data_IF_293668937868
#
_entry.id   IF_293668937868
#
_cell.length_a   1.000
_cell.length_b   1.000
_cell.length_c   1.000
_cell.angle_alpha   90.00
_cell.angle_beta   90.00
_cell.angle_gamma   90.00
#
_symmetry.space_group_name_H-M   'P 1'
#
loop_
_entity.id
_entity.type
_entity.pdbx_description
1 polymer ?
#
# COMPACT_ATOMS: atom_id res chain seq x y z
N UNK A 1 43.83 16.40 -6.17
CA UNK A 1 43.75 15.87 -4.50
C UNK A 1 42.94 14.40 -4.31
N UNK A 2 43.81 13.89 -4.18
CA UNK A 2 43.16 12.07 -3.67
C UNK A 2 42.23 12.58 -2.20
N UNK A 3 41.25 12.59 -2.41
CA UNK A 3 40.48 12.59 -1.74
C UNK A 3 40.31 11.13 -0.62
N UNK A 4 40.99 11.02 0.72
CA UNK A 4 41.03 10.32 1.45
C UNK A 4 39.23 8.89 0.81
N UNK A 5 39.10 8.04 0.99
CA UNK A 5 37.83 7.32 1.16
C UNK A 5 37.30 6.90 2.37
N UNK A 6 36.24 7.71 2.74
CA UNK A 6 35.56 8.17 3.97
C UNK A 6 35.66 6.05 4.38
N UNK A 7 36.24 6.15 5.73
CA UNK A 7 36.15 4.65 6.50
C UNK A 7 35.66 5.40 7.51
N UNK A 8 34.02 4.67 7.92
CA UNK A 8 33.99 4.55 9.19
C UNK A 8 33.98 4.14 10.12
N UNK A 9 34.41 4.20 11.92
CA UNK A 9 34.47 3.15 12.50
C UNK A 9 32.56 2.69 13.13
N UNK A 10 32.82 1.46 13.61
CA UNK A 10 31.29 1.16 13.96
C UNK A 10 30.53 2.11 15.14
N UNK A 11 31.32 2.70 15.81
CA UNK A 11 30.81 3.78 16.73
C UNK A 11 30.38 4.63 16.15
N UNK A 12 30.51 5.08 15.45
CA UNK A 12 30.34 6.11 14.63
C UNK A 12 28.71 5.97 13.53
N UNK A 13 28.55 4.67 12.84
CA UNK A 13 27.56 3.97 13.00
C UNK A 13 26.48 4.36 13.68
N UNK A 14 26.30 3.94 15.34
CA UNK A 14 25.53 3.97 16.56
C UNK A 14 24.32 5.68 16.42
N UNK A 15 24.87 6.68 15.68
CA UNK A 15 23.79 7.69 15.53
C UNK A 15 23.30 7.72 14.26
N UNK A 16 23.24 6.99 13.71
CA UNK A 16 22.51 6.86 12.30
C UNK A 16 20.99 6.95 12.15
N UNK A 17 20.32 8.14 12.68
CA UNK A 17 19.04 8.80 12.56
C UNK A 17 18.06 7.60 11.65
N UNK A 18 16.93 7.12 12.31
CA UNK A 18 15.63 6.87 11.80
C UNK A 18 15.64 7.03 10.22
N UNK A 19 14.94 6.50 9.45
CA UNK A 19 15.07 6.63 8.10
C UNK A 19 14.15 7.74 7.79
N UNK A 20 15.03 9.33 7.02
CA UNK A 20 14.19 10.13 7.14
C UNK A 20 12.98 10.07 5.88
N UNK A 21 11.86 9.57 6.42
CA UNK A 21 10.73 9.23 5.25
C UNK A 21 10.06 10.69 4.40
N UNK A 22 9.96 10.71 2.93
CA UNK A 22 9.80 12.00 2.59
C UNK A 22 7.83 11.34 2.29
N UNK A 23 7.53 9.72 2.01
CA UNK A 23 6.18 9.28 2.49
C UNK A 23 6.68 7.96 3.20
N UNK A 24 6.39 8.14 4.41
CA UNK A 24 6.30 6.95 5.60
C UNK A 24 6.51 5.48 4.76
N UNK A 25 7.55 5.00 5.58
CA UNK A 25 7.30 3.19 5.20
C UNK A 25 7.79 3.15 3.69
N UNK A 26 7.55 3.92 2.74
CA UNK A 26 7.88 3.79 0.85
C UNK A 26 8.83 4.81 0.04
N UNK A 27 8.87 5.98 0.77
CA UNK A 27 9.65 6.77 -0.12
C UNK A 27 10.53 7.85 1.61
N UNK A 28 12.09 7.52 1.53
CA UNK A 28 13.10 8.02 2.11
C UNK A 28 14.46 8.52 1.43
N UNK A 29 14.88 9.53 2.19
CA UNK A 29 15.77 10.42 1.40
C UNK A 29 17.06 9.35 1.55
N UNK A 30 18.08 9.66 0.61
CA UNK A 30 18.95 8.73 0.67
C UNK A 30 18.65 7.85 0.13
N UNK A 31 17.47 7.18 -0.53
CA UNK A 31 17.18 5.54 -0.65
C UNK A 31 16.26 6.00 -2.51
N UNK A 32 16.35 4.40 -3.22
CA UNK A 32 15.88 4.11 -3.92
C UNK A 32 14.75 3.49 -4.27
N UNK A 33 13.74 4.21 -4.66
CA UNK A 33 12.52 3.40 -4.29
C UNK A 33 11.61 3.11 -5.70
N UNK A 34 11.86 1.46 -5.81
CA UNK A 34 10.78 1.00 -7.01
C UNK A 34 9.27 1.16 -6.65
N UNK A 35 8.88 1.73 -7.68
CA UNK A 35 6.75 1.36 -7.71
C UNK A 35 6.30 1.00 -8.97
N UNK A 36 6.49 -0.58 -8.65
CA UNK A 36 5.93 -1.41 -10.27
C UNK A 36 4.46 -1.51 -10.05
N UNK A 37 4.19 -1.92 -11.33
CA UNK A 37 2.88 -2.39 -11.35
C UNK A 37 2.36 -2.22 -13.01
N UNK A 38 0.98 -3.19 -13.24
CA UNK A 38 0.37 -3.22 -14.49
C UNK A 38 0.20 -2.10 -15.15
N UNK A 39 -0.17 -2.20 -16.31
CA UNK A 39 -0.36 -0.90 -17.28
C UNK A 39 -1.48 -0.94 -16.53
N UNK A 40 -1.78 0.46 -16.86
CA UNK A 40 -3.28 1.31 -16.02
C UNK A 40 -3.37 0.84 -14.51
N UNK A 41 -2.64 0.19 -14.17
CA UNK A 41 -2.88 0.20 -11.91
C UNK A 41 -2.96 1.88 -11.88
N UNK A 42 -3.19 2.83 -12.12
CA UNK A 42 -2.34 4.19 -11.25
C UNK A 42 -1.89 4.46 -11.09
N UNK A 43 -0.45 3.91 -11.38
CA UNK A 43 0.68 4.49 -10.34
C UNK A 43 1.04 5.91 -10.99
N UNK A 44 1.18 6.86 -11.82
CA UNK A 44 0.96 8.36 -12.14
C UNK A 44 -0.37 9.29 -11.09
N UNK A 45 -1.49 8.12 -10.94
CA UNK A 45 -2.40 9.16 -10.14
C UNK A 45 -2.06 8.84 -8.92
N UNK A 46 -1.24 7.58 -8.02
CA UNK A 46 -0.99 7.52 -6.91
C UNK A 46 0.15 8.57 -6.73
N UNK A 47 1.56 8.86 -7.62
CA UNK A 47 2.48 9.36 -7.89
C UNK A 47 1.63 11.02 -7.98
N UNK A 48 0.56 11.89 -8.29
CA UNK A 48 0.31 12.57 -8.58
C UNK A 48 -0.42 13.08 -7.21
N UNK A 49 -1.16 12.32 -6.33
CA UNK A 49 -1.56 12.43 -5.11
C UNK A 49 -0.12 12.64 -4.00
N UNK A 50 1.22 12.24 -3.94
CA UNK A 50 2.13 12.36 -3.33
C UNK A 50 2.42 13.42 -3.34
N UNK A 51 2.93 13.70 -4.91
CA UNK A 51 3.25 15.38 -5.24
C UNK A 51 2.47 16.28 -4.75
N UNK A 52 1.01 16.45 -4.39
CA UNK A 52 0.31 17.65 -4.21
C UNK A 52 0.48 17.41 -2.75
N UNK A 53 0.48 16.31 -1.63
CA UNK A 53 0.81 16.17 -0.68
C UNK A 53 2.25 16.79 0.13
N UNK A 54 3.45 16.71 -0.79
CA UNK A 54 4.40 17.30 -0.57
C UNK A 54 4.83 18.86 -0.59
N UNK A 55 3.92 19.15 -0.85
CA UNK A 55 3.19 20.81 -1.06
C UNK A 55 3.54 21.46 0.92
N UNK A 56 2.57 21.08 1.08
CA UNK A 56 2.09 20.86 2.52
C UNK A 56 2.04 20.03 3.80
N UNK A 57 2.45 18.97 2.92
CA UNK A 57 2.72 17.47 4.40
C UNK A 57 1.54 17.19 4.39
N UNK A 58 0.84 15.81 5.18
CA UNK A 58 -0.50 15.82 5.54
C UNK A 58 -0.24 13.98 5.17
N UNK A 59 -1.22 13.26 4.72
CA UNK A 59 -1.43 11.85 4.29
C UNK A 59 -1.76 10.94 3.33
N UNK A 60 -1.18 10.19 3.03
CA UNK A 60 -1.66 9.52 1.94
C UNK A 60 -1.67 7.97 2.39
N UNK A 61 -3.46 7.50 2.81
CA UNK A 61 -3.69 6.29 3.04
C UNK A 61 -3.11 6.10 4.46
N UNK A 62 -3.26 7.10 5.34
CA UNK A 62 -3.11 7.08 6.62
C UNK A 62 -1.34 6.83 6.65
N UNK A 63 -0.31 7.54 6.14
CA UNK A 63 0.85 7.26 6.10
C UNK A 63 1.05 8.78 5.87
N UNK A 64 1.94 9.29 6.79
CA UNK A 64 2.57 10.17 6.62
C UNK A 64 3.54 11.23 5.52
N UNK A 65 3.06 11.97 4.84
CA UNK A 65 3.88 12.81 4.09
C UNK A 65 4.59 13.69 4.29
N UNK A 66 5.97 14.35 4.15
CA UNK A 66 6.66 15.30 4.66
C UNK A 66 6.46 16.08 3.34
N UNK A 67 6.75 17.66 3.94
CA UNK A 67 6.61 18.85 2.70
C UNK A 67 8.00 18.50 2.21
N UNK A 68 8.36 19.03 0.81
CA UNK A 68 9.25 18.89 0.09
C UNK A 68 9.43 19.25 -1.48
N UNK A 69 10.23 19.50 -2.10
CA UNK A 69 10.66 19.82 -3.18
C UNK A 69 10.87 18.85 -4.34
N UNK A 70 9.70 17.97 -5.31
CA UNK A 70 9.91 17.38 -6.33
C UNK A 70 10.54 17.79 -7.92
N UNK A 71 11.39 17.16 -8.36
CA UNK A 71 11.05 17.15 -10.12
C UNK A 71 10.58 16.15 -10.36
N UNK A 72 9.92 15.98 -11.26
CA UNK A 72 9.42 14.59 -12.45
C UNK A 72 10.00 14.89 -13.52
N UNK A 73 10.64 13.43 -14.13
CA UNK A 73 11.06 13.14 -15.53
C UNK A 73 9.89 12.63 -15.97
N UNK A 74 9.44 12.80 -17.04
CA UNK A 74 7.69 12.31 -16.94
C UNK A 74 8.14 12.11 -18.78
N UNK A 75 7.47 10.61 -19.38
CA UNK A 75 6.98 10.42 -20.47
C UNK A 75 6.18 10.96 -21.11
N UNK A 76 5.19 11.29 -20.28
CA UNK A 76 3.71 12.30 -20.59
C UNK A 76 4.03 13.36 -20.76
N UNK A 77 2.91 13.49 -21.93
CA UNK A 77 3.10 15.32 -22.31
C UNK A 77 2.22 16.47 -21.48
N UNK A 78 2.70 17.53 -21.29
CA UNK A 78 2.08 18.94 -20.32
C UNK A 78 0.93 18.92 -20.36
N UNK A 79 -0.43 17.72 -21.46
CA UNK A 79 -1.80 18.21 -21.24
C UNK A 79 -2.14 17.51 -20.12
N UNK A 80 -1.35 16.04 -19.80
CA UNK A 80 -1.87 15.33 -19.01
C UNK A 80 -1.90 15.40 -17.31
N UNK A 81 -0.38 15.81 -17.03
CA UNK A 81 0.15 16.59 -16.01
C UNK A 81 -1.10 18.32 -15.90
N UNK A 82 -1.54 18.98 -16.72
CA UNK A 82 -2.66 19.86 -16.50
C UNK A 82 -3.88 19.16 -15.70
N UNK A 83 -4.21 18.52 -16.78
CA UNK A 83 -5.46 17.13 -15.84
C UNK A 83 -5.37 16.94 -14.69
N UNK A 84 -3.84 16.48 -14.59
CA UNK A 84 -3.42 16.01 -12.77
C UNK A 84 -3.69 17.55 -11.72
N UNK A 85 -3.08 18.93 -12.65
CA UNK A 85 -3.05 19.89 -11.79
C UNK A 85 -3.85 20.69 -11.62
N UNK A 86 -5.41 20.55 -12.13
CA UNK A 86 -7.03 20.71 -12.36
C UNK A 86 -7.91 19.72 -10.75
N UNK A 87 -6.94 18.75 -10.58
CA UNK A 87 -7.13 17.62 -9.33
C UNK A 87 -6.94 17.90 -8.00
N UNK A 88 -5.03 18.21 -8.10
CA UNK A 88 -4.39 17.91 -6.97
C UNK A 88 -3.84 19.72 -6.61
N UNK A 89 -3.72 20.18 -7.81
CA UNK A 89 -3.49 21.89 -7.35
C UNK A 89 -2.35 21.78 -7.12
N UNK A 90 -1.39 21.23 -8.00
CA UNK A 90 -0.01 21.39 -7.26
C UNK A 90 1.07 22.90 -7.00
N UNK A 91 2.04 22.81 -6.13
CA UNK A 91 2.18 24.24 -5.53
C UNK A 91 3.56 24.02 -6.95
N UNK A 92 4.58 25.14 -6.30
CA UNK A 92 5.81 25.98 -6.82
C UNK A 92 7.13 24.89 -6.02
N UNK A 93 6.19 23.81 -5.05
CA UNK A 93 7.24 22.80 -5.06
C UNK A 93 7.46 21.62 -6.22
N UNK A 94 7.09 21.62 -7.46
CA UNK A 94 7.02 20.77 -8.03
C UNK A 94 7.46 21.47 -9.14
N UNK A 95 8.65 20.69 -9.97
CA UNK A 95 9.09 20.95 -11.35
C UNK A 95 8.77 19.55 -12.51
N UNK A 96 8.69 19.98 -13.37
CA UNK A 96 7.52 18.76 -14.40
C UNK A 96 8.86 19.13 -15.69
N UNK A 97 9.52 17.83 -15.88
CA UNK A 97 10.62 17.66 -16.82
C UNK A 97 9.44 16.65 -18.24
N UNK A 98 8.24 17.50 -18.82
CA UNK A 98 8.24 16.81 -20.09
C UNK A 98 8.41 16.39 -21.04
N UNK A 99 8.92 14.85 -21.18
CA UNK A 99 9.94 14.28 -22.56
C UNK A 99 10.61 15.20 -22.77
N UNK A 100 11.85 15.31 -21.73
CA UNK A 100 13.21 16.21 -22.09
C UNK A 100 13.78 15.98 -23.53
N UNK A 101 13.63 14.59 -23.46
CA UNK A 101 15.01 14.03 -24.67
C UNK A 101 13.57 13.65 -26.06
N UNK A 102 14.25 13.99 -27.53
CA UNK A 102 13.95 13.51 -28.52
C UNK A 102 13.63 11.74 -28.54
N UNK A 103 14.29 11.02 -28.02
CA UNK A 103 14.24 10.13 -27.71
C UNK A 103 14.72 9.28 -26.43
N UNK A 104 15.32 8.07 -26.85
CA UNK A 104 16.10 7.73 -25.24
C UNK A 104 17.96 8.41 -25.80
N UNK A 105 17.90 8.91 -24.51
CA UNK A 105 18.91 9.79 -23.92
C UNK A 105 20.39 9.09 -24.31
N UNK A 106 20.96 9.51 -24.55
CA UNK A 106 22.78 8.99 -25.01
C UNK A 106 23.31 8.83 -23.36
N UNK A 107 24.11 8.26 -22.65
CA UNK A 107 24.81 7.65 -21.51
C UNK A 107 25.42 9.61 -21.30
N UNK A 108 26.21 9.75 -22.05
CA UNK A 108 26.19 11.45 -21.96
C UNK A 108 25.24 12.57 -21.25
N UNK A 109 23.76 12.51 -22.25
CA UNK A 109 23.17 13.29 -21.75
C UNK A 109 22.01 12.63 -20.92
N UNK A 110 22.22 11.52 -20.27
CA UNK A 110 21.71 10.82 -18.48
C UNK A 110 22.85 11.41 -17.90
N UNK A 111 24.17 11.22 -17.84
CA UNK A 111 25.06 12.24 -16.74
C UNK A 111 25.17 13.31 -16.54
N UNK A 112 24.57 14.31 -17.37
CA UNK A 112 24.80 16.18 -17.74
C UNK A 112 23.15 16.34 -16.97
N UNK A 113 21.88 15.23 -17.12
CA UNK A 113 20.90 15.50 -16.79
C UNK A 113 21.04 15.13 -15.25
N UNK A 114 21.76 14.31 -14.51
CA UNK A 114 22.18 14.16 -13.04
C UNK A 114 22.75 15.08 -12.38
N UNK A 115 24.13 15.56 -13.19
CA UNK A 115 24.62 16.45 -12.55
C UNK A 115 23.99 17.94 -12.04
N UNK A 116 23.06 18.65 -13.23
CA UNK A 116 21.86 19.70 -13.06
C UNK A 116 21.15 19.30 -12.12
N UNK A 117 20.71 17.78 -11.99
CA UNK A 117 19.76 17.57 -10.74
C UNK A 117 20.20 17.77 -9.43
N UNK A 118 21.90 17.06 -9.42
CA UNK A 118 22.56 17.16 -8.02
C UNK A 118 22.96 19.07 -7.34
N UNK A 119 23.22 19.92 -8.67
CA UNK A 119 23.81 21.03 -8.79
C UNK A 119 22.01 21.85 -7.88
N UNK A 120 21.14 21.27 -8.19
CA UNK A 120 19.40 21.65 -7.73
C UNK A 120 19.54 21.57 -6.76
N UNK A 121 19.88 20.33 -6.34
CA UNK A 121 19.62 19.75 -4.58
C UNK A 121 20.36 20.21 -3.93
N UNK A 122 21.84 20.73 -4.04
CA UNK A 122 22.59 21.63 -3.57
C UNK A 122 21.89 23.51 -3.12
N UNK A 123 21.49 24.12 -4.42
CA UNK A 123 21.19 25.23 -4.36
C UNK A 123 19.88 25.16 -3.99
N UNK A 124 18.59 24.38 -4.38
CA UNK A 124 16.81 24.59 -3.78
C UNK A 124 16.76 24.03 -3.07
N UNK A 125 17.17 22.76 -2.74
CA UNK A 125 17.13 21.87 -1.96
C UNK A 125 15.71 20.90 -2.61
N UNK A 126 16.22 20.40 -3.14
CA UNK A 126 16.15 19.34 -4.24
C UNK A 126 15.68 17.85 -3.05
N UNK A 127 14.39 17.84 -3.24
CA UNK A 127 14.23 16.58 -2.20
C UNK A 127 13.98 15.27 -2.76
N UNK A 128 13.17 14.96 -3.91
CA UNK A 128 12.54 13.88 -5.19
C UNK A 128 12.84 14.22 -6.22
N UNK A 129 13.18 12.99 -6.82
CA UNK A 129 13.69 13.34 -8.16
C UNK A 129 12.74 11.50 -8.69
N UNK A 130 11.41 11.95 -9.40
CA UNK A 130 10.92 11.43 -10.09
C UNK A 130 11.00 10.84 -10.92
N UNK A 131 11.07 9.50 -11.62
CA UNK A 131 11.12 8.81 -13.26
C UNK A 131 9.83 7.95 -13.33
N UNK A 132 9.19 9.02 -14.33
CA UNK A 132 8.19 7.96 -14.89
C UNK A 132 7.93 8.05 -16.64
N UNK A 133 8.34 6.87 -17.18
CA UNK A 133 9.31 5.32 -16.44
C UNK A 133 10.68 5.06 -16.72
N UNK A 134 11.43 4.80 -16.12
CA UNK A 134 12.99 4.27 -16.49
C UNK A 134 12.87 3.67 -17.59
N UNK A 135 12.03 2.84 -18.20
CA UNK A 135 12.20 2.03 -19.33
C UNK A 135 12.65 3.66 -20.65
N UNK A 136 11.98 4.43 -20.51
CA UNK A 136 11.82 5.47 -21.60
C UNK A 136 12.95 6.59 -21.28
N UNK A 137 13.61 6.69 -20.04
CA UNK A 137 14.77 7.31 -20.05
C UNK A 137 16.11 6.53 -19.59
N UNK A 138 16.30 5.13 -19.50
CA UNK A 138 16.89 4.25 -19.51
C UNK A 138 17.89 4.45 -21.11
N UNK A 139 19.19 4.83 -20.59
CA UNK A 139 20.30 5.13 -21.94
C UNK A 139 20.72 3.49 -22.09
N UNK A 140 20.60 3.39 -23.44
CA UNK A 140 21.10 2.36 -24.14
C UNK A 140 19.63 1.57 -24.79
N UNK A 141 19.83 0.54 -26.21
CA UNK A 141 18.73 -0.08 -26.47
C UNK A 141 18.32 -1.30 -25.57
N UNK A 142 18.92 -1.85 -24.78
CA UNK A 142 18.77 -3.55 -24.05
C UNK A 142 18.34 -3.60 -22.79
N UNK A 143 16.82 -3.06 -22.59
CA UNK A 143 16.34 -3.50 -21.65
C UNK A 143 16.65 -4.25 -20.37
N UNK A 144 16.93 -5.22 -20.58
CA UNK A 144 17.26 -6.55 -20.13
C UNK A 144 18.64 -7.23 -19.89
N UNK A 145 19.63 -5.98 -20.36
CA UNK A 145 20.69 -6.33 -20.12
C UNK A 145 21.37 -5.29 -18.96
N UNK A 146 21.81 -6.62 -17.58
CA UNK A 146 21.76 -5.86 -16.17
C UNK A 146 23.16 -4.72 -16.24
N UNK A 147 24.12 -4.93 -17.22
CA UNK A 147 24.65 -3.65 -17.15
C UNK A 147 24.25 -2.65 -17.50
N UNK A 148 23.44 -2.44 -18.92
CA UNK A 148 22.99 -0.94 -18.66
C UNK A 148 22.26 -0.49 -18.10
N UNK A 149 21.32 -1.54 -17.51
CA UNK A 149 20.38 -1.18 -15.83
C UNK A 149 21.69 -0.35 -15.17
N UNK A 150 22.53 -1.00 -14.63
CA UNK A 150 23.44 -0.80 -13.71
C UNK A 150 24.18 0.70 -14.08
N UNK A 151 25.03 0.72 -15.25
CA UNK A 151 25.27 1.99 -15.61
C UNK A 151 24.27 3.30 -15.31
N UNK A 152 23.04 2.64 -15.71
CA UNK A 152 22.01 4.30 -15.74
C UNK A 152 21.71 4.13 -14.31
N UNK A 153 21.50 3.45 -13.48
CA UNK A 153 21.29 3.45 -11.46
C UNK A 153 22.89 4.56 -11.01
N UNK A 154 24.16 3.95 -11.38
CA UNK A 154 24.99 4.71 -10.47
C UNK A 154 24.84 6.06 -10.69
N UNK A 155 24.62 6.64 -11.17
CA UNK A 155 24.42 8.61 -11.30
C UNK A 155 22.95 9.07 -10.28
N UNK A 156 21.89 7.87 -10.56
CA UNK A 156 20.75 7.89 -9.55
C UNK A 156 21.79 7.87 -7.61
N UNK A 157 22.65 6.77 -7.53
CA UNK A 157 23.06 5.98 -6.18
C UNK A 157 24.02 7.66 -5.47
N UNK A 158 24.64 7.97 -6.65
CA UNK A 158 25.15 9.51 -6.11
C UNK A 158 24.30 10.61 -5.86
N UNK A 159 23.32 10.70 -6.24
CA UNK A 159 22.03 11.73 -6.12
C UNK A 159 21.72 11.28 -4.70
N UNK A 160 21.50 10.14 -4.39
CA UNK A 160 21.05 9.42 -3.26
C UNK A 160 21.85 9.59 -1.73
N UNK A 161 23.20 9.64 -2.39
CA UNK A 161 24.31 9.37 -1.67
C UNK A 161 24.45 10.98 -0.97
N UNK A 162 23.80 11.86 -1.18
CA UNK A 162 23.49 13.43 -1.21
C UNK A 162 22.57 13.78 -0.72
N UNK A 163 21.35 12.67 -0.36
CA UNK A 163 20.31 12.56 0.33
C UNK A 163 19.17 12.66 -0.62
N UNK A 164 18.90 13.39 -1.95
CA UNK A 164 18.11 13.01 -2.32
C UNK A 164 17.32 12.00 -2.48
N UNK A 165 15.60 11.49 -2.53
CA UNK A 165 14.85 10.36 -2.74
C UNK A 165 14.88 10.17 -4.18
N UNK A 166 14.90 8.80 -4.27
CA UNK A 166 14.84 8.62 -6.11
C UNK A 166 13.74 7.49 -6.09
N UNK A 167 12.10 8.17 -6.82
CA UNK A 167 11.70 7.32 -7.18
C UNK A 167 11.28 6.64 -8.42
N UNK A 168 11.61 5.31 -8.67
CA UNK A 168 11.31 5.02 -10.40
C UNK A 168 10.00 4.28 -10.33
N UNK A 169 9.06 4.50 -11.28
CA UNK A 169 8.14 3.90 -12.13
C UNK A 169 8.44 3.19 -12.76
N UNK A 170 8.18 1.82 -13.04
CA UNK A 170 8.32 0.37 -13.76
C UNK A 170 6.72 0.28 -14.39
N UNK A 171 5.92 -0.55 -15.58
CA UNK A 171 5.58 -1.50 -15.95
C UNK A 171 6.46 -2.63 -16.19
N UNK A 172 5.32 -3.47 -15.44
CA UNK A 172 5.80 -4.56 -15.34
C UNK A 172 4.72 -5.63 -16.42
N UNK A 173 5.76 -6.79 -16.97
CA UNK A 173 4.83 -7.80 -18.10
C UNK A 173 3.52 -7.86 -18.25
N UNK A 174 2.84 -8.26 -18.91
CA UNK A 174 1.08 -8.83 -18.53
C UNK A 174 1.57 -10.14 -18.14
N UNK A 175 1.69 -10.89 -17.62
CA UNK A 175 1.75 -12.23 -17.18
C UNK A 175 1.80 -12.12 -15.59
N UNK A 176 0.58 -12.33 -14.57
CA UNK A 176 0.38 -12.84 -13.60
C UNK A 176 1.67 -13.45 -13.13
N UNK A 177 2.46 -12.54 -12.36
CA UNK A 177 3.78 -13.38 -11.32
C UNK A 177 2.94 -13.86 -10.22
N UNK A 178 3.32 -14.52 -9.55
CA UNK A 178 3.40 -14.72 -7.72
C UNK A 178 4.09 -13.51 -7.18
N UNK A 179 3.26 -13.29 -5.92
CA UNK A 179 3.70 -11.75 -5.37
C UNK A 179 5.01 -11.75 -5.26
N UNK A 180 5.98 -10.59 -5.33
CA UNK A 180 7.23 -10.14 -5.25
C UNK A 180 8.01 -10.80 -6.53
N UNK A 181 7.18 -11.38 -7.09
CA UNK A 181 7.79 -11.52 -8.62
C UNK A 181 7.37 -10.66 -10.06
N UNK A 182 6.97 -9.69 -10.26
CA UNK A 182 6.69 -8.75 -10.85
C UNK A 182 7.52 -7.56 -11.19
N UNK A 183 8.03 -7.25 -10.08
CA UNK A 183 9.69 -6.73 -10.67
C UNK A 183 10.86 -7.36 -10.80
N UNK A 184 10.42 -8.59 -10.62
CA UNK A 184 12.04 -9.73 -11.25
C UNK A 184 11.66 -9.75 -12.66
N UNK A 185 10.77 -9.68 -13.70
CA UNK A 185 11.05 -9.16 -15.14
C UNK A 185 12.24 -8.38 -15.46
N UNK A 186 12.45 -7.71 -14.96
CA UNK A 186 14.22 -6.59 -14.50
C UNK A 186 14.79 -6.96 -13.66
N UNK A 187 14.98 -8.32 -13.26
CA UNK A 187 15.86 -8.46 -12.06
C UNK A 187 17.10 -8.37 -11.77
N UNK A 188 17.65 -7.55 -12.74
CA UNK A 188 18.74 -6.35 -12.29
C UNK A 188 18.21 -4.83 -11.67
N UNK A 189 17.03 -4.50 -11.70
CA UNK A 189 16.57 -3.18 -11.40
C UNK A 189 16.25 -3.51 -10.20
N UNK A 190 15.20 -4.49 -9.50
CA UNK A 190 14.96 -4.73 -8.36
C UNK A 190 15.72 -5.18 -7.18
N UNK A 191 17.12 -5.44 -8.02
CA UNK A 191 18.81 -5.84 -7.10
C UNK A 191 19.21 -4.44 -6.65
N UNK A 192 18.81 -3.40 -7.18
CA UNK A 192 19.73 -1.93 -6.67
C UNK A 192 19.05 -1.04 -5.96
N UNK A 193 17.57 -1.60 -5.72
CA UNK A 193 16.90 -0.72 -4.87
C UNK A 193 16.38 -0.94 -3.71
N UNK A 194 16.26 0.17 -2.71
CA UNK A 194 16.24 0.00 -1.50
C UNK A 194 14.99 -0.06 -0.54
N UNK A 195 14.10 -0.17 -1.82
CA UNK A 195 12.28 -0.06 -1.19
C UNK A 195 12.33 -0.76 -2.63
N UNK A 196 11.09 -1.82 -2.46
CA UNK A 196 10.54 -1.95 -3.55
C UNK A 196 8.63 -2.06 -3.15
N UNK A 197 8.17 -1.29 -4.02
CA UNK A 197 6.51 -1.42 -3.89
C UNK A 197 6.03 -2.01 -5.50
N UNK A 198 5.10 -3.05 -5.06
CA UNK A 198 4.58 -3.44 -6.10
C UNK A 198 3.08 -3.14 -6.13
N UNK A 199 2.15 -2.34 -7.18
CA UNK A 199 1.12 -2.29 -6.75
C UNK A 199 -0.20 -3.23 -7.66
N UNK A 200 -0.92 -3.48 -7.17
CA UNK A 200 -1.54 -4.91 -8.11
C UNK A 200 -3.25 -3.90 -7.38
N UNK A 201 -3.81 -4.38 -8.83
CA UNK A 201 -5.34 -4.72 -8.70
C UNK A 201 -5.77 -5.29 -7.51
N UNK A 202 -6.72 -4.95 -6.93
CA UNK A 202 -7.21 -5.57 -6.20
C UNK A 202 -8.17 -6.77 -6.49
N UNK A 203 -9.01 -6.71 -7.45
CA UNK A 203 -10.15 -7.50 -7.78
C UNK A 203 -9.55 -7.86 -9.30
N UNK A 204 -10.44 -7.48 -10.34
CA UNK A 204 -10.23 -8.12 -11.66
C UNK A 204 -10.03 -6.54 -12.27
N UNK A 205 -8.82 -6.14 -12.98
CA UNK A 205 -8.69 -5.03 -13.67
C UNK A 205 -9.92 -4.00 -14.53
N UNK A 206 -11.04 -5.24 -14.97
CA UNK A 206 -11.87 -4.66 -15.42
C UNK A 206 -13.13 -4.24 -14.62
N UNK A 207 -13.02 -4.29 -13.19
CA UNK A 207 -13.89 -4.02 -12.04
C UNK A 207 -13.90 -2.45 -12.33
N UNK A 208 -15.18 -2.24 -11.43
CA UNK A 208 -15.09 -0.51 -11.37
C UNK A 208 -14.50 -0.54 -9.61
N UNK A 209 -13.80 -1.67 -9.08
CA UNK A 209 -13.54 -1.15 -7.63
C UNK A 209 -12.47 -0.33 -7.83
N UNK A 210 -11.66 0.51 -7.07
CA UNK A 210 -11.20 1.50 -6.97
C UNK A 210 -9.80 1.01 -6.00
N UNK A 211 -10.35 -0.18 -5.36
CA UNK A 211 -8.91 -0.38 -4.04
C UNK A 211 -8.07 -0.91 -4.87
N UNK A 212 -6.66 -0.73 -4.23
CA UNK A 212 -5.62 -1.66 -5.03
C UNK A 212 -4.63 -1.91 -3.69
N UNK A 213 -4.05 -3.19 -4.11
CA UNK A 213 -2.97 -3.37 -2.87
C UNK A 213 -1.70 -3.24 -3.03
N UNK A 214 -1.10 -2.49 -2.22
CA UNK A 214 0.24 -2.53 -2.04
C UNK A 214 0.91 -3.74 -1.51
N UNK A 215 2.05 -4.21 -1.97
CA UNK A 215 3.03 -4.95 -1.04
C UNK A 215 4.45 -4.23 -1.94
N UNK A 216 5.45 -4.55 0.28
CA UNK A 216 6.68 -3.87 -0.50
C UNK A 216 7.24 -4.55 0.55
N UNK A 217 8.46 -4.64 -0.05
CA UNK A 217 9.69 -5.17 0.59
C UNK A 217 11.17 -3.86 0.73
N UNK A 218 11.86 -3.96 1.84
CA UNK A 218 12.23 -3.06 2.16
C UNK A 218 13.62 -3.18 2.98
N UNK A 219 14.57 -2.84 3.50
CA UNK A 219 15.44 -3.10 4.93
C UNK A 219 14.83 -1.93 6.24
N UNK A 220 13.47 -1.88 5.80
CA UNK A 220 13.13 -0.91 7.41
C UNK A 220 11.85 -1.66 7.69
N UNK A 221 11.80 -1.66 9.01
CA UNK A 221 10.57 -2.29 9.77
C UNK A 221 9.83 -1.21 9.07
N UNK A 222 9.63 -0.19 9.51
CA UNK A 222 8.12 0.60 9.28
C UNK A 222 8.32 0.51 7.88
N UNK A 223 8.41 -0.01 6.84
CA UNK A 223 7.89 -0.55 5.49
C UNK A 223 6.52 -1.18 5.90
N UNK A 224 5.51 -0.54 5.31
CA UNK A 224 3.78 -1.46 5.53
C UNK A 224 4.42 -3.08 4.44
N UNK A 225 4.11 -4.08 4.76
CA UNK A 225 4.44 -4.93 3.91
C UNK A 225 3.51 -5.26 2.72
N UNK A 226 1.90 -5.17 3.52
CA UNK A 226 0.89 -5.08 3.00
C UNK A 226 -0.29 -3.66 3.19
N UNK A 227 -0.60 -2.84 2.13
CA UNK A 227 -1.79 -2.33 2.70
C UNK A 227 -2.71 -1.98 1.06
N UNK A 228 -3.77 -2.63 1.38
CA UNK A 228 -5.49 -1.43 0.46
C UNK A 228 -5.25 -0.75 1.00
N UNK A 229 -4.84 0.27 -0.38
CA UNK A 229 -5.63 1.66 -0.54
C UNK A 229 -6.74 1.79 -1.56
N UNK A 230 -7.48 2.50 -1.38
CA UNK A 230 -8.82 2.87 -2.43
C UNK A 230 -8.59 4.63 -2.87
N UNK A 231 -8.72 4.56 -3.95
CA UNK A 231 -8.95 5.99 -4.62
C UNK A 231 -10.05 6.29 -4.60
N UNK A 232 -10.43 7.45 -4.18
CA UNK A 232 -11.81 8.26 -3.96
C UNK A 232 -11.32 9.35 -5.08
N UNK A 233 -12.91 10.35 -4.84
CA UNK A 233 -13.39 11.03 -6.26
C UNK A 233 -12.81 12.05 -6.10
N UNK A 234 -12.34 12.39 -4.99
CA UNK A 234 -11.70 14.13 -4.84
C UNK A 234 -10.27 13.71 -4.87
N UNK A 235 -9.59 12.87 -5.42
CA UNK A 235 -8.16 12.21 -5.79
C UNK A 235 -7.78 11.56 -4.22
N UNK A 236 -8.13 11.81 -3.13
CA UNK A 236 -7.74 11.10 -2.05
C UNK A 236 -7.50 9.71 -1.99
N UNK A 237 -6.53 9.28 -1.24
CA UNK A 237 -6.52 7.76 -1.19
C UNK A 237 -6.64 6.96 0.52
N UNK A 238 -7.72 6.31 0.51
CA UNK A 238 -7.72 5.78 1.99
C UNK A 238 -7.15 4.34 2.12
N UNK A 239 -7.27 4.05 3.67
CA UNK A 239 -6.36 3.16 4.24
C UNK A 239 -7.74 2.26 4.32
N UNK A 240 -7.21 0.78 3.72
CA UNK A 240 -8.24 -0.22 3.87
C UNK A 240 -7.60 -0.59 5.22
N UNK A 241 -6.28 -0.95 5.34
CA UNK A 241 -5.58 -2.07 6.42
C UNK A 241 -4.98 -2.85 5.26
N UNK A 242 -4.64 -4.13 5.88
CA UNK A 242 -4.20 -4.95 5.05
C UNK A 242 -5.45 -6.31 4.47
N UNK A 243 -4.63 -7.32 3.99
CA UNK A 243 -6.03 -8.22 3.12
C UNK A 243 -6.63 -8.83 3.94
N UNK A 244 -6.52 -9.17 4.88
CA UNK A 244 -6.88 -9.36 6.09
C UNK A 244 -8.51 -8.46 6.88
N UNK A 245 -7.87 -7.54 7.20
CA UNK A 245 -8.80 -6.46 7.71
C UNK A 245 -9.76 -6.39 6.89
N UNK A 246 -9.74 -6.17 5.13
CA UNK A 246 -10.12 -6.19 4.07
C UNK A 246 -11.43 -7.34 4.22
N UNK A 247 -11.18 -8.41 4.02
CA UNK A 247 -11.80 -9.52 4.45
C UNK A 247 -12.60 -9.62 5.21
N UNK A 248 -11.77 -9.59 5.86
CA UNK A 248 -12.97 -9.16 7.27
C UNK A 248 -13.60 -8.39 7.17
N UNK A 249 -13.70 -7.23 6.98
CA UNK A 249 -14.85 -5.92 6.81
C UNK A 249 -15.65 -6.25 5.69
N UNK A 250 -15.30 -6.87 4.53
CA UNK A 250 -16.61 -7.20 3.53
C UNK A 250 -17.05 -8.38 4.25
N UNK A 251 -17.11 -9.33 5.31
CA UNK A 251 -17.86 -10.53 5.38
C UNK A 251 -18.57 -9.90 7.06
N UNK A 252 -18.00 -9.11 7.70
CA UNK A 252 -18.78 -9.03 9.00
C UNK A 252 -19.92 -8.54 8.54
N UNK A 253 -20.33 -7.91 7.53
CA UNK A 253 -21.91 -7.18 7.60
C UNK A 253 -22.60 -8.36 7.11
N UNK A 254 -22.30 -9.28 7.00
CA UNK A 254 -22.77 -10.62 6.49
C UNK A 254 -22.67 -11.45 7.73
N UNK A 255 -21.36 -11.35 8.68
CA UNK A 255 -21.66 -11.77 9.93
C UNK A 255 -22.41 -11.85 10.94
N UNK A 256 -22.33 -10.06 11.12
CA UNK A 256 -23.18 -9.21 11.66
C UNK A 256 -24.90 -9.67 11.41
N UNK A 257 -25.22 -9.86 10.34
CA UNK A 257 -26.68 -9.77 9.99
C UNK A 257 -27.01 -11.49 10.35
N UNK A 258 -26.32 -12.57 10.20
CA UNK A 258 -26.09 -13.79 10.65
C UNK A 258 -26.92 -13.70 12.45
N UNK A 259 -25.66 -13.41 13.35
CA UNK A 259 -25.72 -13.01 14.51
C UNK A 259 -26.87 -12.15 15.17
N UNK A 260 -27.64 -10.80 14.34
CA UNK A 260 -28.40 -10.26 14.72
C UNK A 260 -29.93 -11.26 14.08
N UNK A 261 -30.13 -11.70 13.41
CA UNK A 261 -31.13 -12.28 12.94
C UNK A 261 -31.64 -13.64 14.02
N UNK A 262 -30.34 -14.55 14.92
CA UNK A 262 -30.44 -14.74 15.43
C UNK A 262 -31.17 -14.89 16.63
N UNK A 263 -32.14 -15.52 17.36
CA UNK A 263 -32.80 -16.01 18.06
C UNK A 263 -32.69 -16.74 19.98
N UNK A 264 -31.48 -17.26 19.39
CA UNK A 264 -29.90 -17.38 20.58
C UNK A 264 -28.62 -17.27 20.37
N UNK A 265 -28.16 -17.67 20.93
CA UNK A 265 -26.36 -18.06 20.59
C UNK A 265 -26.20 -18.96 20.16
N UNK A 266 -25.59 -18.68 18.61
CA UNK A 266 -24.92 -19.48 17.90
C UNK A 266 -24.00 -20.32 18.18
N UNK A 267 -23.28 -22.00 17.86
CA UNK A 267 -22.09 -22.29 17.44
C UNK A 267 -21.53 -21.99 16.09
N UNK A 268 -20.27 -22.24 15.77
CA UNK A 268 -19.91 -22.35 14.72
C UNK A 268 -20.74 -23.10 13.57
N UNK A 269 -20.83 -23.82 13.21
CA UNK A 269 -22.04 -24.87 12.86
C UNK A 269 -23.00 -23.92 12.22
N UNK A 270 -23.58 -23.47 13.19
CA UNK A 270 -25.09 -23.02 13.12
C UNK A 270 -25.12 -21.56 12.60
N UNK A 271 -23.91 -20.82 12.63
CA UNK A 271 -23.95 -19.85 12.05
C UNK A 271 -23.30 -20.14 10.25
N UNK A 272 -22.37 -20.79 10.09
CA UNK A 272 -22.12 -21.44 8.75
C UNK A 272 -23.77 -22.07 7.93
N UNK A 273 -24.59 -22.44 8.56
CA UNK A 273 -25.89 -23.06 8.22
C UNK A 273 -26.79 -21.88 7.93
N UNK A 274 -26.71 -20.76 8.69
CA UNK A 274 -27.62 -19.61 8.10
C UNK A 274 -26.76 -18.88 7.62
N UNK A 275 -25.31 -18.83 7.08
CA UNK A 275 -25.16 -18.14 6.11
C UNK A 275 -25.84 -17.64 5.05
N UNK A 276 -25.95 -16.10 4.25
CA UNK A 276 -27.06 -15.85 3.14
C UNK A 276 -26.68 -16.08 1.91
N UNK A 277 -28.25 -16.71 1.54
CA UNK A 277 -27.67 -17.28 0.07
C UNK A 277 -26.93 -16.02 -0.88
N UNK A 278 -26.95 -16.82 -1.53
CA UNK A 278 -25.79 -15.89 -2.77
C UNK A 278 -24.40 -15.61 -2.41
N UNK A 279 -23.60 -15.89 -1.31
CA UNK A 279 -23.01 -15.48 -0.92
C UNK A 279 -22.12 -16.55 -0.76
N UNK A 280 -20.87 -17.40 -0.44
CA UNK A 280 -20.34 -18.20 -0.21
C UNK A 280 -19.57 -18.59 1.32
N UNK A 281 -20.06 -19.27 1.69
CA UNK A 281 -19.53 -19.36 2.91
C UNK A 281 -18.08 -19.27 3.43
N UNK A 282 -17.65 -18.74 4.73
CA UNK A 282 -16.22 -19.04 4.84
C UNK A 282 -15.89 -20.35 5.37
N UNK A 283 -14.84 -20.89 5.24
CA UNK A 283 -14.05 -22.07 5.60
C UNK A 283 -13.72 -22.13 7.12
N UNK A 284 -14.36 -22.89 8.22
CA UNK A 284 -14.55 -22.76 9.41
C UNK A 284 -13.07 -22.47 9.92
N UNK A 285 -11.99 -22.63 9.55
CA UNK A 285 -10.83 -21.98 10.27
C UNK A 285 -11.39 -20.10 10.19
N UNK A 286 -11.13 -19.63 8.92
CA UNK A 286 -11.29 -18.55 8.81
C UNK A 286 -12.38 -18.22 9.52
N UNK A 287 -13.59 -18.41 9.41
CA UNK A 287 -15.15 -17.85 10.48
C UNK A 287 -14.31 -18.12 11.97
N UNK A 288 -13.73 -19.01 12.56
CA UNK A 288 -13.04 -18.64 13.68
C UNK A 288 -12.11 -17.69 14.28
N UNK A 289 -11.23 -17.13 13.19
CA UNK A 289 -10.31 -16.22 13.25
C UNK A 289 -11.44 -15.02 13.01
N UNK A 290 -12.16 -14.72 12.21
CA UNK A 290 -13.23 -13.65 12.40
C UNK A 290 -14.02 -13.71 13.51
N UNK A 291 -14.61 -14.73 14.04
CA UNK A 291 -15.00 -14.49 15.68
C UNK A 291 -14.40 -14.01 16.73
N UNK A 292 -12.89 -14.73 16.64
CA UNK A 292 -11.87 -14.36 17.88
C UNK A 292 -11.76 -12.93 17.62
N UNK A 293 -11.87 -12.36 16.17
CA UNK A 293 -11.16 -10.99 16.39
C UNK A 293 -12.62 -10.24 17.04
N UNK A 294 -13.81 -10.77 16.64
CA UNK A 294 -15.04 -9.90 16.78
C UNK A 294 -14.97 -9.65 18.77
N UNK A 295 -14.60 -10.99 18.65
CA UNK A 295 -14.28 -11.39 20.70
C UNK A 295 -13.31 -9.89 21.20
N UNK A 296 -12.19 -9.78 20.25
CA UNK A 296 -11.68 -9.35 20.59
C UNK A 296 -11.74 -7.75 20.81
N UNK A 297 -12.28 -7.43 19.93
CA UNK A 297 -12.86 -6.02 19.47
C UNK A 297 -14.28 -5.88 20.46
N UNK A 298 -14.51 -6.59 20.96
CA UNK A 298 -15.98 -6.59 21.97
C UNK A 298 -17.05 -6.55 21.10
N UNK A 299 -17.02 -6.63 20.16
CA UNK A 299 -18.22 -7.27 19.14
C UNK A 299 -19.22 -8.11 19.33
N UNK A 300 -18.59 -9.23 20.05
CA UNK A 300 -19.11 -10.64 19.94
C UNK A 300 -18.85 -11.10 21.19
N UNK A 301 -19.70 -11.53 21.76
CA UNK A 301 -19.20 -11.96 23.05
C UNK A 301 -19.48 -13.95 22.98
N UNK A 302 -18.34 -14.83 23.41
CA UNK A 302 -18.35 -16.05 23.58
C UNK A 302 -18.78 -16.90 25.11
N UNK A 303 -19.26 -18.15 24.66
CA UNK A 303 -19.66 -18.83 25.78
C UNK A 303 -19.20 -19.99 25.69
N UNK A 304 -19.26 -20.75 26.59
CA UNK A 304 -18.64 -22.47 26.46
C UNK A 304 -17.34 -22.62 26.49
N UNK A 305 -16.96 -24.20 26.59
CA UNK A 305 -15.43 -24.28 26.95
C UNK A 305 -14.74 -24.88 25.66
N UNK A 306 -15.58 -25.24 24.56
CA UNK A 306 -14.87 -25.20 23.55
C UNK A 306 -15.00 -26.67 23.06
N UNK A 307 -15.29 -27.68 23.50
CA UNK A 307 -15.32 -29.28 23.70
C UNK A 307 -16.76 -29.38 22.81
N UNK A 308 -16.32 -30.83 22.52
CA UNK A 308 -18.22 -31.67 22.09
C UNK A 308 -19.11 -31.52 22.44
N UNK A 309 -19.08 -31.17 24.37
CA UNK A 309 -20.55 -31.69 25.08
C UNK A 309 -20.94 -29.94 25.59
N UNK A 310 -19.77 -29.15 25.17
CA UNK A 310 -19.98 -27.67 25.73
C UNK A 310 -19.08 -26.78 24.75
N UNK A 311 -19.99 -26.56 23.17
CA UNK A 311 -19.41 -25.82 22.24
C UNK A 311 -18.90 -24.56 22.07
N UNK A 312 -18.08 -23.80 21.70
CA UNK A 312 -18.22 -22.40 21.84
C UNK A 312 -19.26 -21.64 21.15
N UNK A 313 -20.28 -21.13 21.68
CA UNK A 313 -21.63 -19.78 21.45
C UNK A 313 -21.31 -18.43 21.03
N UNK A 314 -22.14 -18.16 20.15
CA UNK A 314 -21.25 -16.25 20.21
C UNK A 314 -22.78 -15.58 19.55
N UNK A 315 -22.39 -14.50 19.99
CA UNK A 315 -23.68 -13.32 19.85
C UNK A 315 -23.08 -12.28 20.20
N UNK A 316 -23.77 -11.46 19.86
CA UNK A 316 -23.86 -9.69 19.05
C UNK A 316 -23.64 -9.12 20.67
N UNK A 317 -22.39 -8.51 21.15
CA UNK A 317 -22.71 -7.70 22.87
C UNK A 317 -24.15 -7.13 22.91
N UNK A 318 -24.48 -6.09 21.82
CA UNK A 318 -25.51 -5.37 22.04
C UNK A 318 -26.78 -6.20 22.25
N UNK A 319 -27.13 -7.63 21.66
CA UNK A 319 -27.98 -8.52 21.88
C UNK A 319 -28.46 -9.01 23.38
N UNK A 320 -27.03 -9.23 24.16
CA UNK A 320 -27.29 -9.89 25.04
C UNK A 320 -28.33 -9.48 26.20
N UNK A 321 -28.38 -8.38 26.28
CA UNK A 321 -29.84 -7.93 27.27
C UNK A 321 -31.56 -8.75 26.59
N UNK A 322 -31.44 -8.68 25.21
CA UNK A 322 -32.66 -9.41 24.66
C UNK A 322 -32.72 -10.45 24.87
N UNK A 323 -31.19 -11.66 24.40
CA UNK A 323 -30.88 -13.14 24.89
C UNK A 323 -31.45 -13.05 26.52
N UNK A 324 -30.94 -12.14 27.58
CA UNK A 324 -31.06 -12.30 28.62
C UNK A 324 -32.68 -12.40 29.33
N UNK A 325 -33.50 -11.52 29.02
CA UNK A 325 -35.10 -10.87 28.69
C UNK A 325 -35.57 -12.04 28.58
N UNK A 326 -35.38 -12.72 27.18
CA UNK A 326 -36.18 -13.87 26.56
C UNK A 326 -36.33 -15.54 27.38
N UNK A 327 -35.15 -15.58 27.50
CA UNK A 327 -34.83 -16.88 28.73
C UNK A 327 -35.38 -16.51 30.04
N UNK A 328 -35.68 -15.26 30.32
CA UNK A 328 -36.67 -14.81 31.98
C UNK A 328 -37.65 -15.42 30.79
N UNK A 329 -38.36 -14.89 30.19
CA UNK A 329 -39.67 -14.68 29.80
C UNK A 329 -40.12 -16.61 29.61
N UNK A 330 -39.36 -16.89 28.94
CA UNK A 330 -39.14 -18.53 28.89
C UNK A 330 -39.23 -19.50 30.04
N UNK A 331 -38.87 -18.93 31.35
CA UNK A 331 -39.08 -19.47 32.75
C UNK A 331 -40.07 -19.18 33.74
N UNK A 332 -40.96 -18.21 33.12
CA UNK A 332 -42.24 -17.44 33.95
C UNK A 332 -42.84 -17.85 32.97
N UNK A 333 -43.38 -18.41 32.30
CA UNK A 333 -44.70 -19.35 31.58
C UNK A 333 -45.11 -20.05 32.71
N UNK A 334 -46.43 -19.63 33.20
CA UNK A 334 -47.10 -20.63 33.77
C UNK A 334 -47.19 -22.36 33.54
N UNK A 335 -47.40 -23.40 34.60
CA UNK A 335 -47.02 -24.85 34.39
C UNK A 335 -48.23 -24.91 33.35
N UNK A 336 -47.96 -26.15 32.40
CA UNK A 336 -49.04 -26.51 31.19
C UNK A 336 -50.25 -27.23 31.77
N UNK A 337 -50.44 -27.17 33.27
CA UNK A 337 -51.52 -27.45 34.06
C UNK A 337 -52.50 -26.52 34.33
N UNK A 338 -52.20 -25.29 33.88
CA UNK A 338 -53.15 -23.78 33.95
C UNK A 338 -53.49 -23.38 32.93
N UNK A 339 -53.94 -23.99 31.80
CA UNK A 339 -54.37 -23.98 30.87
C UNK A 339 -55.30 -24.79 29.81
N UNK A 340 -55.80 -25.05 30.82
CA UNK A 340 -56.65 -26.67 30.83
C UNK A 340 -58.22 -25.95 31.78
#
# INVERSE_FOLDING_TARGET
>A
MSSALPILAPNELCNQAKADWLWQGYVASGNITLLASQWKAGKTTLLAALLARMQNGGEIAGLAVKPGRAVVLSEEGPALWDGRHKLYHFGDNLGLMCRPFRGKPSPQQWAELMEQLSERQATVGLDLLVIDTMITFLPGRNENNANVIAEALLPLQQLTSQGMAVLILHHTRKKQSADGKMARGSGALAGFVDILIEKHWYGSPESTDRRRRLQAWSRYSETPRQLIIEWMANGEYLARGNQEDEVYRSHWDLLHAVLSGADRKLTREQILRRWPEGHEPPETTTLWRWLSRAVEQGQVERSGAGHCHDPHRYWLKEKEAELHQRRHDLLELPPLEELW
#
